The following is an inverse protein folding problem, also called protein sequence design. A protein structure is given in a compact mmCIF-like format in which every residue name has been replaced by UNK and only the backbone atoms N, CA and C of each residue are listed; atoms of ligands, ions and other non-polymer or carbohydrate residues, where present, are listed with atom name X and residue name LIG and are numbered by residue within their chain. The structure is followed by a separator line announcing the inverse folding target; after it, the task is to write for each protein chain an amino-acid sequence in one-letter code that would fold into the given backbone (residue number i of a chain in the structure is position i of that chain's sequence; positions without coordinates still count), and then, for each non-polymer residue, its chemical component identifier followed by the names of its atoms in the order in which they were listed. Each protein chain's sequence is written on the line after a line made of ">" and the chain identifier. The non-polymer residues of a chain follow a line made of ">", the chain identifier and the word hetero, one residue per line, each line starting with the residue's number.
data_IF_260234374339
#
_entry.id   IF_260234374339
#
_cell.length_a   1.000
_cell.length_b   1.000
_cell.length_c   1.000
_cell.angle_alpha   90.00
_cell.angle_beta   90.00
_cell.angle_gamma   90.00
#
_symmetry.space_group_name_H-M   'P 1'
#
loop_
_entity.id
_entity.type
_entity.pdbx_description
1 polymer ?
#
# COMPACT_ATOMS: atom_id res chain seq x y z
N UNK A 1 0.69 -7.95 5.44
CA UNK A 1 0.39 -6.79 4.22
C UNK A 1 -1.30 -6.96 4.05
N UNK A 2 -1.85 -6.93 4.59
CA UNK A 2 -3.54 -7.32 4.62
C UNK A 2 -4.02 -6.74 2.99
N UNK A 3 -3.50 -7.84 1.86
CA UNK A 3 -4.28 -7.46 0.96
C UNK A 3 -5.58 -7.66 0.24
N UNK A 4 -6.17 -6.63 -0.30
CA UNK A 4 -7.78 -7.38 -0.51
C UNK A 4 -7.95 -8.31 -1.17
N UNK A 5 -9.07 -9.42 -1.35
CA UNK A 5 -9.42 -10.27 -2.17
C UNK A 5 -9.08 -10.08 -3.68
N UNK A 6 -9.75 -8.87 -4.27
CA UNK A 6 -9.34 -8.62 -5.71
C UNK A 6 -8.11 -8.31 -5.93
N UNK A 7 -6.71 -7.72 -5.30
CA UNK A 7 -5.57 -8.26 -5.62
C UNK A 7 -5.03 -9.35 -5.63
N UNK A 8 -5.62 -10.18 -4.51
CA UNK A 8 -5.08 -11.12 -4.21
C UNK A 8 -5.08 -12.48 -5.87
N UNK A 9 -6.24 -11.87 -5.81
CA UNK A 9 -6.60 -12.53 -7.37
C UNK A 9 -5.90 -12.06 -8.32
N UNK A 10 -6.12 -10.54 -8.63
CA UNK A 10 -4.95 -10.32 -9.66
C UNK A 10 -3.75 -10.56 -9.41
N UNK A 11 -3.18 -10.92 -8.28
CA UNK A 11 -1.79 -11.01 -8.16
C UNK A 11 -1.73 -12.55 -8.21
N UNK A 12 -2.45 -13.54 -8.10
CA UNK A 12 -2.37 -14.66 -8.70
C UNK A 12 -1.37 -14.88 -6.96
N UNK A 13 -1.71 -14.86 -5.87
CA UNK A 13 -1.51 -15.25 -5.07
C UNK A 13 -1.63 -16.27 -4.43
N UNK A 14 -1.07 -17.54 -3.77
CA UNK A 14 -1.30 -18.49 -3.78
C UNK A 14 -1.90 -18.91 -1.89
N UNK A 15 -1.32 -18.35 -1.51
CA UNK A 15 -1.42 -18.03 0.44
C UNK A 15 -1.22 -16.69 0.48
N UNK A 16 -2.29 -16.23 0.83
CA UNK A 16 -2.39 -15.02 1.12
C UNK A 16 -1.73 -15.00 2.74
N UNK A 17 -2.09 -15.96 3.52
CA UNK A 17 -1.36 -16.22 4.92
C UNK A 17 -0.08 -16.17 5.37
N UNK A 18 0.53 -17.28 3.65
CA UNK A 18 1.66 -17.10 4.12
C UNK A 18 2.84 -16.15 4.23
N UNK A 19 3.23 -15.60 4.86
CA UNK A 19 3.98 -14.35 5.42
C UNK A 19 4.73 -14.47 4.19
N UNK A 20 5.96 -14.96 3.29
CA UNK A 20 6.44 -14.61 2.60
C UNK A 20 6.02 -14.53 1.33
N UNK A 21 4.85 -15.03 0.77
CA UNK A 21 3.98 -14.75 -0.29
C UNK A 21 3.14 -13.35 0.07
N UNK A 22 2.99 -13.36 1.29
CA UNK A 22 2.41 -11.90 1.29
C UNK A 22 2.60 -10.69 1.64
N UNK A 23 4.24 -10.86 1.86
CA UNK A 23 5.38 -8.98 1.96
C UNK A 23 5.34 -9.26 0.52
N UNK A 24 6.04 -10.17 -0.23
CA UNK A 24 5.99 -10.21 -1.62
C UNK A 24 4.81 -9.30 -2.32
N UNK A 25 3.76 -10.40 -2.52
CA UNK A 25 2.72 -10.04 -2.84
C UNK A 25 2.28 -8.09 -2.65
N UNK A 26 2.16 -7.84 -1.45
CA UNK A 26 2.27 -6.45 -0.97
C UNK A 26 3.05 -5.36 -1.06
N UNK A 27 4.73 -5.70 -1.28
CA UNK A 27 5.48 -5.11 -2.01
C UNK A 27 5.50 -5.31 -3.55
N UNK A 28 5.09 -5.76 -4.48
CA UNK A 28 5.24 -5.74 -5.79
C UNK A 28 3.54 -4.69 -6.22
N UNK A 29 2.16 -5.12 -5.62
CA UNK A 29 1.14 -3.99 -5.54
C UNK A 29 2.13 -2.76 -5.26
N UNK A 30 2.27 -2.16 -3.74
CA UNK A 30 2.67 -1.11 -3.77
C UNK A 30 4.05 -0.25 -5.19
N UNK A 31 4.64 -1.53 -5.72
CA UNK A 31 5.38 -1.18 -6.70
C UNK A 31 4.45 -0.48 -7.94
N UNK A 32 3.55 -1.15 -8.27
CA UNK A 32 2.63 -1.05 -9.33
C UNK A 32 1.69 0.44 -8.84
N UNK A 33 1.42 0.39 -7.79
CA UNK A 33 0.75 1.83 -7.49
C UNK A 33 1.73 3.13 -7.40
N UNK A 34 3.16 2.82 -7.20
CA UNK A 34 3.72 4.17 -7.06
C UNK A 34 4.01 4.25 -8.74
N UNK A 35 4.21 3.40 -9.31
CA UNK A 35 4.44 3.49 -11.01
C UNK A 35 3.54 4.16 -11.51
N UNK A 36 2.37 3.67 -11.22
CA UNK A 36 0.93 4.32 -11.63
C UNK A 36 0.27 5.83 -11.03
N UNK A 37 0.80 6.26 -9.92
CA UNK A 37 1.14 7.15 -9.40
C UNK A 37 2.53 8.71 -9.75
N UNK A 38 3.35 8.16 -10.58
CA UNK A 38 4.68 8.77 -10.89
C UNK A 38 5.66 9.21 -9.66
N UNK A 39 5.17 8.06 -8.82
CA UNK A 39 6.40 8.11 -7.70
C UNK A 39 6.06 8.58 -6.51
N UNK A 40 4.51 9.33 -6.43
CA UNK A 40 3.93 9.95 -5.23
C UNK A 40 3.25 8.70 -4.28
N UNK A 41 4.64 8.69 -3.39
CA UNK A 41 4.53 7.89 -2.18
C UNK A 41 2.82 7.82 -1.64
N UNK A 42 2.56 9.05 -1.26
CA UNK A 42 1.40 9.50 -0.60
C UNK A 42 0.01 9.02 -1.51
N UNK A 43 -0.33 9.30 -2.75
CA UNK A 43 -1.13 8.78 -3.38
C UNK A 43 -0.82 7.35 -3.65
N UNK A 44 0.39 6.45 -3.86
CA UNK A 44 0.37 5.29 -3.85
C UNK A 44 -0.13 4.69 -2.52
N UNK A 45 0.13 4.93 -1.19
CA UNK A 45 -0.50 4.74 -0.31
C UNK A 45 -1.90 4.94 0.33
N UNK A 46 -2.46 5.81 -0.47
CA UNK A 46 -3.90 6.26 -0.46
C UNK A 46 -4.81 5.04 -1.29
N UNK A 47 -3.95 5.07 -2.34
CA UNK A 47 -4.44 3.62 -3.49
C UNK A 47 -4.55 2.20 -2.79
N UNK A 48 -3.06 2.12 -2.06
CA UNK A 48 -3.13 0.72 -1.75
C UNK A 48 -3.98 0.23 -0.11
N UNK A 49 -4.47 1.56 1.06
CA UNK A 49 -5.90 1.15 1.74
C UNK A 49 -7.19 1.43 0.97
N UNK A 50 -7.53 2.57 -0.01
CA UNK A 50 -8.70 3.11 -0.90
C UNK A 50 -9.02 1.94 -1.67
N UNK A 51 -7.78 1.72 -2.38
CA UNK A 51 -8.29 1.10 -3.88
C UNK A 51 -7.71 2.05 -4.86
N UNK A 52 -7.43 2.13 -6.02
CA UNK A 52 -6.64 3.02 -7.00
C UNK A 52 -8.33 3.73 -7.58
N UNK A 53 -9.03 2.84 -7.50
CA UNK A 53 -9.97 3.54 -8.17
C UNK A 53 -10.77 4.52 -7.25
N UNK A 54 -11.03 4.45 -6.00
CA UNK A 54 -11.35 5.80 -5.23
C UNK A 54 -9.92 6.82 -4.90
N UNK A 55 -9.09 6.77 -5.54
CA UNK A 55 -8.72 7.95 -5.76
C UNK A 55 -8.40 8.50 -7.04
N UNK A 56 -8.60 7.58 -8.26
CA UNK A 56 -9.24 8.43 -9.38
C UNK A 56 -9.87 8.62 -9.05
N UNK A 57 -11.33 8.52 -8.59
CA UNK A 57 -12.89 9.11 -8.69
C UNK A 57 -12.67 10.08 -7.70
N UNK A 58 -11.47 10.62 -6.59
CA UNK A 58 -11.46 11.89 -5.73
C UNK A 58 -12.28 11.57 -4.25
N UNK A 59 -12.59 9.71 -4.59
CA UNK A 59 -13.86 9.01 -3.15
C UNK A 59 -12.68 8.35 -2.59
N UNK A 60 -11.94 9.38 -1.37
CA UNK A 60 -10.84 9.04 -0.44
C UNK A 60 -11.29 8.94 0.80
N UNK A 61 -11.86 7.71 1.83
CA UNK A 61 -12.21 7.56 2.80
C UNK A 61 -10.89 8.46 3.08
N UNK A 62 -11.52 9.24 4.94
CA UNK A 62 -10.17 9.89 5.97
C UNK A 62 -9.43 9.23 6.40
N UNK A 63 -9.82 7.96 6.60
CA UNK A 63 -9.21 6.70 7.29
C UNK A 63 -7.53 6.35 6.49
N UNK A 64 -7.92 6.49 5.21
CA UNK A 64 -6.77 6.44 4.69
C UNK A 64 -5.62 7.87 3.96
N UNK A 65 -6.41 8.51 4.21
CA UNK A 65 -5.39 9.59 4.71
C UNK A 65 -4.55 9.33 5.78
N UNK A 66 -5.27 9.24 6.64
CA UNK A 66 -4.34 9.28 8.45
C UNK A 66 -3.68 7.67 8.31
N UNK A 67 -4.17 6.63 7.34
CA UNK A 67 -3.28 5.56 6.91
C UNK A 67 -1.57 6.23 6.11
N UNK A 68 -1.85 6.68 4.78
CA UNK A 68 -0.74 7.59 4.32
C UNK A 68 0.03 8.02 5.22
N UNK A 69 -0.02 8.73 6.07
CA UNK A 69 0.37 9.80 6.67
C UNK A 69 1.12 8.90 7.55
N UNK A 70 0.77 8.23 8.51
CA UNK A 70 0.95 7.30 9.71
C UNK A 70 2.65 6.26 8.99
N UNK A 71 2.11 5.81 8.17
CA UNK A 71 3.15 5.13 6.92
C UNK A 71 4.22 5.84 6.98
N UNK A 72 4.47 7.16 5.99
CA UNK A 72 5.10 8.41 5.90
C UNK A 72 6.15 8.44 6.87
N UNK A 73 5.38 8.67 8.39
CA UNK A 73 5.56 9.30 9.11
C UNK A 73 7.22 8.19 9.97
N UNK A 74 6.78 6.64 9.48
CA UNK A 74 7.23 5.95 10.29
C UNK A 74 8.45 5.37 9.15
N UNK A 75 8.45 5.43 8.22
CA UNK A 75 9.26 5.53 7.12
C UNK A 75 10.17 6.37 7.51
N UNK A 76 10.18 7.86 7.39
CA UNK A 76 10.99 8.41 8.15
C UNK A 76 12.05 8.28 9.06
N UNK A 77 10.94 7.63 9.99
CA UNK A 77 11.69 7.41 11.59
C UNK A 77 12.85 6.13 11.45
N UNK A 78 12.39 5.03 10.49
CA UNK A 78 13.16 4.29 10.27
C UNK A 78 14.76 4.19 9.16
N UNK A 79 14.33 5.09 8.30
CA UNK A 79 15.43 6.32 7.37
C UNK A 79 16.48 6.76 8.07
N UNK A 80 15.87 7.40 9.48
CA UNK A 80 17.15 8.34 10.22
C UNK A 80 17.90 7.22 11.15
N UNK A 81 17.63 5.71 11.26
CA UNK A 81 17.74 5.41 12.13
C UNK A 81 17.38 4.43 13.68
N UNK A 82 15.71 4.63 13.68
CA UNK A 82 15.29 4.51 14.51
C UNK A 82 15.42 3.08 14.57
N UNK A 83 15.61 2.78 15.59
CA UNK A 83 15.02 1.03 16.54
C UNK A 83 13.89 1.51 17.02
N UNK A 84 12.92 0.58 17.07
CA UNK A 84 11.42 0.72 17.76
C UNK A 84 11.58 1.03 19.03
#
# INVERSE_FOLDING_TARGET
>A
MQLMPETIEFLKVRDPWDPRENIFAGARYYRMLLDRFNGDHYKALLAYHAGPEAVRKGRIPRESHKYATQVLMTWKKYRKGGVL
#
